data_IF_202742475559
#
_entry.id   IF_202742475559
#
_cell.length_a   1.000
_cell.length_b   1.000
_cell.length_c   1.000
_cell.angle_alpha   90.00
_cell.angle_beta   90.00
_cell.angle_gamma   90.00
#
_symmetry.space_group_name_H-M   'P 1'
#
loop_
_entity.id
_entity.type
_entity.pdbx_description
1 polymer ?
#
# COMPACT_ATOMS: atom_id res chain seq x y z
N UNK A 1 -35.75 -3.28 10.25
CA UNK A 1 -34.20 -2.12 10.14
C UNK A 1 -34.03 -2.25 9.23
N UNK A 2 -33.63 -1.52 8.57
CA UNK A 2 -33.49 -1.11 7.26
C UNK A 2 -32.34 -0.76 6.93
N UNK A 3 -31.22 -0.41 5.39
CA UNK A 3 -30.41 -1.30 5.32
C UNK A 3 -29.35 0.34 5.42
N UNK A 4 -29.73 1.56 6.13
CA UNK A 4 -29.13 2.96 6.51
C UNK A 4 -28.88 3.15 7.35
N UNK A 5 -28.58 2.11 8.62
CA UNK A 5 -28.11 2.55 10.06
C UNK A 5 -26.83 1.88 10.29
N UNK A 6 -25.58 1.67 9.40
CA UNK A 6 -24.71 1.53 9.93
C UNK A 6 -23.51 3.01 8.92
N UNK A 7 -22.82 3.86 9.59
CA UNK A 7 -22.27 4.66 9.56
C UNK A 7 -20.88 4.84 8.49
N UNK A 8 -21.01 3.31 8.07
CA UNK A 8 -19.89 2.87 6.95
C UNK A 8 -20.56 2.64 5.63
N UNK A 9 -19.74 3.24 4.96
CA UNK A 9 -20.73 3.30 3.10
C UNK A 9 -21.39 2.19 2.97
N UNK A 10 -21.73 2.68 1.84
CA UNK A 10 -22.77 1.40 0.89
C UNK A 10 -22.07 0.36 0.58
N UNK A 11 -20.37 0.36 0.43
CA UNK A 11 -19.89 -0.74 -0.56
C UNK A 11 -19.25 -1.57 0.39
N UNK A 12 -19.14 -1.62 1.54
CA UNK A 12 -18.29 -2.87 2.82
C UNK A 12 -19.22 -4.04 2.94
N UNK A 13 -18.63 -5.20 2.31
CA UNK A 13 -19.29 -6.31 2.57
C UNK A 13 -18.64 -7.31 3.67
N UNK A 14 -17.25 -6.63 3.93
CA UNK A 14 -16.51 -7.65 4.92
C UNK A 14 -16.12 -6.23 6.03
N UNK A 15 -16.15 -7.26 7.40
CA UNK A 15 -15.43 -6.43 8.67
C UNK A 15 -14.00 -7.20 9.14
N UNK A 16 -12.41 -6.73 8.99
CA UNK A 16 -11.59 -7.29 9.61
C UNK A 16 -11.42 -6.34 11.11
N UNK A 17 -11.12 -7.56 12.03
CA UNK A 17 -10.23 -6.91 13.07
C UNK A 17 -9.21 -7.11 13.40
N UNK A 18 -8.08 -6.40 13.84
CA UNK A 18 -6.81 -6.53 13.63
C UNK A 18 -5.79 -6.22 15.00
N UNK A 19 -5.51 -6.73 15.46
CA UNK A 19 -4.62 -6.57 16.67
C UNK A 19 -3.38 -5.13 16.48
N UNK A 20 -4.20 -4.00 17.62
CA UNK A 20 -3.41 -2.63 17.60
C UNK A 20 -2.32 -3.14 18.10
N UNK A 21 -1.07 -2.12 17.17
CA UNK A 21 0.17 -2.50 16.91
C UNK A 21 0.35 -1.68 18.42
N UNK A 22 1.84 -2.30 19.18
CA UNK A 22 2.97 -1.53 19.84
C UNK A 22 3.06 -0.31 19.38
N UNK A 23 3.13 0.12 18.37
CA UNK A 23 4.10 1.51 17.85
C UNK A 23 5.44 1.01 17.66
N UNK A 24 6.71 2.23 17.25
CA UNK A 24 7.90 1.71 16.94
C UNK A 24 9.02 1.15 18.02
N UNK A 25 9.28 0.12 17.78
CA UNK A 25 10.25 -0.89 18.64
C UNK A 25 11.43 -0.10 18.45
N UNK A 26 12.09 0.45 19.29
CA UNK A 26 13.27 1.12 19.36
C UNK A 26 14.68 0.34 19.11
N UNK A 27 14.68 -0.94 18.91
CA UNK A 27 15.56 -1.75 18.69
C UNK A 27 15.55 -2.64 17.88
N UNK A 28 15.39 -3.50 17.03
CA UNK A 28 14.95 -4.56 16.13
C UNK A 28 15.99 -5.60 16.32
N UNK A 29 17.03 -5.46 17.35
CA UNK A 29 18.08 -6.53 17.82
C UNK A 29 17.56 -7.44 18.44
N UNK A 30 16.75 -8.78 17.78
CA UNK A 30 16.42 -10.02 18.67
C UNK A 30 15.75 -10.69 18.25
N UNK A 31 14.45 -10.18 17.33
CA UNK A 31 13.44 -10.95 17.26
C UNK A 31 13.51 -11.85 16.26
N UNK A 32 14.24 -13.09 16.69
CA UNK A 32 14.13 -14.17 16.04
C UNK A 32 13.18 -15.02 15.82
N UNK A 33 11.96 -14.40 15.29
CA UNK A 33 11.01 -15.36 15.23
C UNK A 33 9.47 -14.87 14.75
N UNK A 34 9.50 -13.75 14.45
CA UNK A 34 8.11 -13.10 13.91
C UNK A 34 8.49 -12.67 12.53
N UNK A 35 8.02 -13.10 11.21
CA UNK A 35 8.10 -13.19 10.15
C UNK A 35 6.92 -12.41 9.77
N UNK A 36 7.36 -10.77 9.46
CA UNK A 36 6.58 -9.52 8.75
C UNK A 36 7.15 -9.56 7.11
N UNK A 37 5.75 -9.26 6.73
CA UNK A 37 5.26 -9.40 5.18
C UNK A 37 6.08 -8.43 4.51
N UNK A 38 6.60 -7.32 5.35
CA UNK A 38 7.32 -6.84 4.82
C UNK A 38 8.82 -6.82 4.99
N UNK A 39 9.26 -7.62 5.34
CA UNK A 39 11.02 -8.64 5.52
C UNK A 39 11.19 -8.17 4.10
N UNK A 40 11.93 -6.74 3.47
CA UNK A 40 13.16 -6.96 2.90
C UNK A 40 14.35 -7.57 2.96
N UNK A 41 14.85 -8.35 1.49
CA UNK A 41 15.27 -9.47 1.09
C UNK A 41 16.49 -8.75 2.08
N UNK A 42 16.73 -7.59 2.52
CA UNK A 42 18.47 -7.48 3.88
C UNK A 42 18.54 -8.32 5.31
N UNK A 43 17.37 -9.23 5.49
CA UNK A 43 17.32 -9.44 6.84
C UNK A 43 17.66 -10.62 6.56
N UNK A 44 18.58 -11.62 6.65
CA UNK A 44 18.71 -12.92 7.01
C UNK A 44 17.81 -14.53 7.16
N UNK A 45 16.45 -14.27 6.60
CA UNK A 45 15.49 -14.82 6.43
C UNK A 45 15.25 -16.35 5.84
N UNK A 46 16.78 -16.73 5.24
CA UNK A 46 16.51 -17.19 4.18
C UNK A 46 16.60 -19.21 4.36
N UNK A 47 16.92 -19.25 5.73
CA UNK A 47 17.52 -20.83 6.32
C UNK A 47 16.62 -21.45 7.53
N UNK A 48 14.87 -20.91 7.68
CA UNK A 48 14.01 -21.73 8.47
C UNK A 48 12.73 -22.06 7.94
N UNK A 49 12.31 -23.30 7.38
CA UNK A 49 11.50 -23.71 6.20
C UNK A 49 10.47 -24.13 7.31
N UNK A 50 10.16 -23.80 8.52
CA UNK A 50 8.93 -23.72 9.09
C UNK A 50 7.87 -22.63 8.95
N UNK A 51 6.52 -23.34 8.42
CA UNK A 51 5.82 -22.34 8.10
C UNK A 51 5.04 -21.47 9.52
N UNK A 52 5.50 -20.34 9.93
CA UNK A 52 5.27 -19.62 11.24
C UNK A 52 4.43 -18.99 10.40
N UNK A 53 3.26 -18.39 11.37
CA UNK A 53 1.98 -17.66 10.86
C UNK A 53 2.53 -16.33 10.96
N UNK A 54 1.88 -15.64 9.83
CA UNK A 54 1.86 -14.56 9.48
C UNK A 54 0.93 -13.93 10.87
N UNK A 55 1.82 -12.91 11.61
CA UNK A 55 1.10 -12.06 11.92
C UNK A 55 0.71 -10.53 11.92
N UNK A 56 -0.18 -9.75 11.76
CA UNK A 56 -0.71 -8.43 10.87
C UNK A 56 -0.92 -7.61 12.15
N UNK A 57 0.10 -7.19 12.62
CA UNK A 57 -0.40 -5.82 13.47
C UNK A 57 -0.36 -4.50 12.85
N UNK A 58 -0.89 -3.72 13.38
CA UNK A 58 -1.79 -2.15 12.77
C UNK A 58 -0.22 -1.33 12.53
N UNK A 59 1.16 -2.04 12.86
CA UNK A 59 1.96 -1.05 13.29
C UNK A 59 2.37 -0.52 11.40
N UNK A 60 3.05 0.41 11.72
CA UNK A 60 3.60 1.20 10.41
C UNK A 60 5.00 0.08 10.33
N UNK A 61 5.34 -0.33 9.49
CA UNK A 61 6.02 -1.22 8.93
C UNK A 61 7.37 -0.56 8.23
N UNK A 62 7.51 0.58 8.72
CA UNK A 62 8.36 1.31 7.80
C UNK A 62 8.39 3.13 8.33
N UNK A 63 8.57 3.76 7.34
CA UNK A 63 8.97 5.43 7.85
C UNK A 63 8.65 6.75 6.76
N UNK A 64 8.54 7.69 6.69
CA UNK A 64 8.85 8.57 5.75
C UNK A 64 10.56 8.71 5.18
N UNK A 65 10.59 8.19 3.80
CA UNK A 65 11.53 8.11 2.78
C UNK A 65 10.64 8.38 1.58
N UNK A 66 11.84 8.53 0.63
CA UNK A 66 11.59 8.70 -0.85
C UNK A 66 11.64 7.38 -1.27
N UNK A 67 10.64 7.83 -2.35
CA UNK A 67 9.44 5.91 -2.94
C UNK A 67 11.21 5.36 -3.62
N UNK A 68 11.34 4.18 -3.47
CA UNK A 68 12.40 2.91 -3.61
C UNK A 68 11.92 2.48 -4.87
N UNK A 69 12.21 2.47 -5.96
CA UNK A 69 11.81 1.17 -7.27
C UNK A 69 12.60 0.46 -6.97
N UNK A 70 12.19 -0.53 -6.52
CA UNK A 70 12.73 -1.66 -6.15
C UNK A 70 12.08 -3.01 -7.01
N UNK A 71 11.20 -2.99 -7.93
CA UNK A 71 10.36 -3.98 -8.49
C UNK A 71 9.61 -4.17 -7.81
N UNK A 72 8.70 -3.79 -6.56
CA UNK A 72 8.40 -4.72 -6.00
C UNK A 72 5.94 -4.50 -5.80
N UNK A 73 6.40 -2.92 -6.71
CA UNK A 73 5.01 -2.88 -6.97
C UNK A 73 4.60 -3.57 -7.87
N UNK A 74 5.57 -3.83 -9.46
CA UNK A 74 5.21 -4.85 -10.14
C UNK A 74 4.18 -6.18 -10.06
N UNK A 75 5.18 -6.72 -8.35
CA UNK A 75 5.09 -8.18 -8.20
C UNK A 75 3.62 -8.01 -7.36
N UNK A 76 3.24 -6.63 -7.10
CA UNK A 76 1.52 -6.72 -6.16
C UNK A 76 0.49 -6.34 -7.38
N UNK A 77 0.95 -5.35 -8.38
CA UNK A 77 -0.04 -5.11 -9.78
C UNK A 77 -0.39 -5.86 -10.37
N UNK A 78 -1.59 -6.56 -10.06
CA UNK A 78 -2.26 -7.55 -11.31
C UNK A 78 -2.36 -7.41 -12.72
N UNK A 79 -2.66 -5.55 -12.87
CA UNK A 79 -2.58 -5.04 -14.18
C UNK A 79 -1.66 -4.82 -15.10
N UNK A 80 -1.19 -5.03 -16.36
CA UNK A 80 -0.45 -4.40 -17.32
C UNK A 80 -0.08 -2.93 -17.58
N UNK A 81 0.48 -2.34 -16.28
CA UNK A 81 0.40 -1.05 -16.18
C UNK A 81 2.07 -1.52 -15.92
N UNK A 82 2.81 0.15 -15.79
CA UNK A 82 4.65 0.60 -15.15
C UNK A 82 3.68 0.90 -14.14
N UNK A 83 3.74 0.24 -12.77
CA UNK A 83 3.35 1.11 -11.27
C UNK A 83 3.96 1.81 -11.31
N UNK A 84 5.20 1.34 -11.00
CA UNK A 84 6.37 2.03 -10.23
C UNK A 84 6.56 3.81 -10.87
N UNK A 85 6.35 3.57 -12.53
CA UNK A 85 6.17 5.11 -13.18
C UNK A 85 5.09 5.58 -13.09
N UNK A 86 3.76 5.11 -12.76
CA UNK A 86 2.52 5.68 -12.84
C UNK A 86 2.39 6.23 -11.01
N UNK A 87 2.78 5.77 -10.02
CA UNK A 87 3.05 5.54 -8.68
C UNK A 87 3.96 7.17 -8.28
N UNK A 88 4.88 7.23 -9.18
CA UNK A 88 6.19 8.20 -9.04
C UNK A 88 5.17 9.43 -9.87
N UNK A 89 4.74 9.41 -10.49
CA UNK A 89 3.72 10.56 -11.43
C UNK A 89 2.78 11.17 -10.72
N UNK A 90 2.14 10.27 -9.81
CA UNK A 90 0.80 10.52 -8.75
C UNK A 90 1.43 11.28 -7.69
N UNK A 91 2.54 10.90 -7.73
CA UNK A 91 3.39 11.31 -6.12
C UNK A 91 3.65 13.07 -6.84
N UNK A 92 4.53 13.16 -8.04
CA UNK A 92 4.76 14.31 -8.48
C UNK A 92 3.35 15.67 -9.10
N UNK A 93 2.06 14.77 -9.10
CA UNK A 93 0.83 15.23 -9.26
C UNK A 93 0.89 15.46 -11.20
N UNK A 94 2.10 14.84 -11.51
CA UNK A 94 2.16 14.88 -13.18
C UNK A 94 0.58 14.36 -14.00
N UNK A 95 -0.69 14.94 -14.04
CA UNK A 95 -2.02 14.81 -15.16
C UNK A 95 -1.88 13.80 -15.96
N UNK A 96 -0.71 14.78 -17.15
CA UNK A 96 -0.48 14.45 -17.85
C UNK A 96 0.41 13.15 -18.20
N UNK A 97 1.31 13.02 -17.68
CA UNK A 97 1.93 11.79 -17.44
C UNK A 97 1.13 10.01 -16.98
N UNK A 98 0.57 10.57 -16.09
CA UNK A 98 -0.45 9.91 -15.30
C UNK A 98 -1.76 8.93 -16.32
N UNK A 99 -2.09 9.97 -17.18
CA UNK A 99 -3.14 9.66 -18.27
C UNK A 99 -2.75 8.73 -19.30
N UNK A 100 -1.59 9.03 -19.82
CA UNK A 100 -0.65 7.91 -20.85
C UNK A 100 -0.61 6.43 -20.04
N UNK A 101 -0.43 6.58 -18.72
CA UNK A 101 -0.28 5.24 -17.94
C UNK A 101 -1.30 4.73 -17.89
N UNK A 102 -2.67 5.25 -17.75
CA UNK A 102 -3.66 4.57 -17.90
C UNK A 102 -4.16 5.04 -16.16
N UNK A 103 -3.96 6.09 -15.81
CA UNK A 103 -4.91 6.32 -14.41
C UNK A 103 -6.19 6.45 -14.32
N UNK A 104 -6.78 6.69 -15.42
CA UNK A 104 -8.50 6.39 -15.99
C UNK A 104 -9.16 5.35 -15.12
N UNK A 105 -8.47 3.89 -15.88
CA UNK A 105 -8.96 2.78 -15.03
C UNK A 105 -8.60 2.05 -13.58
N UNK A 106 -7.65 3.03 -13.08
CA UNK A 106 -7.87 2.71 -11.87
C UNK A 106 -8.64 3.44 -10.26
N UNK A 107 -9.15 2.61 -9.87
CA UNK A 107 -9.74 2.99 -8.37
C UNK A 107 -8.40 3.19 -7.16
N UNK A 108 -9.13 3.45 -6.00
CA UNK A 108 -8.14 3.87 -4.61
C UNK A 108 -7.84 2.55 -4.44
N UNK A 109 -8.95 1.67 -4.27
CA UNK A 109 -8.71 0.33 -4.06
C UNK A 109 -7.53 -0.37 -4.81
N UNK A 110 -7.62 -0.38 -5.60
CA UNK A 110 -6.33 -0.78 -6.88
C UNK A 110 -5.05 -0.85 -6.50
N UNK A 111 -4.82 0.36 -5.75
CA UNK A 111 -3.50 1.03 -5.44
C UNK A 111 -3.30 0.69 -4.07
N UNK A 112 -4.28 0.29 -3.29
CA UNK A 112 -3.85 -0.52 -1.66
C UNK A 112 -2.78 -1.10 -1.31
N UNK A 113 -2.91 -2.01 -2.19
CA UNK A 113 -1.64 -3.25 -2.17
C UNK A 113 -0.26 -2.55 -2.70
N UNK A 114 -0.41 -1.84 -3.28
CA UNK A 114 0.66 -0.77 -3.12
C UNK A 114 1.60 0.37 -2.37
N UNK A 115 0.27 0.45 -1.97
CA UNK A 115 0.18 1.56 -1.06
C UNK A 115 0.82 0.53 0.84
N UNK A 116 0.58 -0.95 0.65
CA UNK A 116 0.95 -1.64 1.85
C UNK A 116 2.28 -2.09 1.55
N UNK A 117 2.69 -2.74 0.87
CA UNK A 117 4.31 -2.72 0.22
C UNK A 117 5.18 -1.60 0.49
N UNK A 118 4.43 -0.58 0.05
CA UNK A 118 5.70 0.86 0.07
C UNK A 118 6.45 0.88 1.13
N UNK A 119 7.90 1.07 1.06
CA UNK A 119 8.52 1.33 1.65
C UNK A 119 8.56 2.86 2.67
N UNK A 120 8.11 3.52 2.03
CA UNK A 120 8.40 5.49 2.52
C UNK A 120 6.72 5.26 2.83
N UNK A 121 5.73 4.46 2.54
CA UNK A 121 4.52 4.59 3.66
C UNK A 121 3.61 5.62 3.00
N UNK A 122 3.96 6.10 1.75
CA UNK A 122 2.72 6.74 1.00
C UNK A 122 1.60 6.16 1.13
N UNK A 123 0.65 7.48 0.62
CA UNK A 123 -1.12 7.22 0.48
C UNK A 123 -1.40 7.15 -0.71
N UNK A 124 -1.13 5.97 -1.34
CA UNK A 124 -1.41 6.13 -3.49
C UNK A 124 -2.97 6.77 -3.34
N UNK A 125 -3.50 5.91 -2.81
CA UNK A 125 -5.28 6.39 -2.84
C UNK A 125 -5.96 7.83 -2.57
N UNK A 126 -5.46 8.74 -1.83
CA UNK A 126 -5.74 9.71 -1.64
C UNK A 126 -5.10 10.71 -2.85
N UNK A 127 -3.89 10.28 -3.25
CA UNK A 127 -2.75 11.04 -4.46
C UNK A 127 -3.70 10.44 -5.61
N UNK A 128 -3.91 9.42 -5.97
CA UNK A 128 -4.86 9.28 -7.44
C UNK A 128 -6.11 10.05 -7.29
N UNK A 129 -7.11 10.07 -5.96
CA UNK A 129 -8.24 10.76 -6.14
C UNK A 129 -7.86 12.26 -5.97
N UNK A 130 -6.73 12.83 -5.82
CA UNK A 130 -6.22 14.25 -6.25
C UNK A 130 -5.80 14.40 -7.81
N UNK A 131 -5.51 13.73 -8.13
CA UNK A 131 -5.07 13.58 -9.88
C UNK A 131 -6.31 13.54 -9.91
N UNK A 132 -7.38 12.68 -10.17
CA UNK A 132 -8.15 12.37 -11.25
C UNK A 132 -9.38 13.87 -10.87
N UNK A 133 -9.47 14.57 -9.79
CA UNK A 133 -10.65 15.26 -9.36
C UNK A 133 -9.94 16.83 -10.26
N UNK A 134 -8.17 16.50 -10.25
CA UNK A 134 -7.62 17.74 -11.12
C UNK A 134 -7.80 17.36 -12.81
N UNK A 135 -7.45 16.05 -13.26
CA UNK A 135 -8.35 15.93 -14.31
C UNK A 135 -9.56 16.39 -15.07
N UNK A 136 -10.76 16.14 -14.05
CA UNK A 136 -12.04 16.63 -14.01
C UNK A 136 -12.04 17.96 -13.99
N UNK A 137 -11.61 18.63 -13.45
CA UNK A 137 -11.39 20.13 -13.51
C UNK A 137 -10.86 20.59 -14.43
N UNK A 138 -9.41 20.37 -15.33
CA UNK A 138 -8.92 20.81 -16.46
C UNK A 138 -10.01 20.09 -17.88
N UNK A 139 -10.18 19.79 -17.37
CA UNK A 139 -11.03 18.85 -18.84
C UNK A 139 -12.55 19.40 -19.33
#
# INVERSE_FOLDING_TARGET
MGPHAFPWGASILQVSVVKEGAGKRALRLGDAGQREILDYPHHAGAISSSASAFIFPTDTNGGERAMVPIGNYERVMPLDILPTILLRDLLAGDTDSAQALGCLELDEEDLALCTYVCPGKYEYGPALRSVLTRIEQEG
#
